data_IF_347739931652
#
_entry.id   IF_347739931652
#
_cell.length_a   1.000
_cell.length_b   1.000
_cell.length_c   1.000
_cell.angle_alpha   90.00
_cell.angle_beta   90.00
_cell.angle_gamma   90.00
#
_symmetry.space_group_name_H-M   'P 1'
#
loop_
_entity.id
_entity.type
_entity.pdbx_description
1 polymer ?
#
# COMPACT_ATOMS: atom_id res chain seq x y z
N UNK A 1 6.40 23.96 49.05
CA UNK A 1 5.55 23.92 47.35
C UNK A 1 4.38 24.02 48.07
N UNK A 2 3.73 25.94 47.42
CA UNK A 2 2.78 26.06 47.48
C UNK A 2 1.44 25.65 46.53
N UNK A 3 0.56 25.22 47.07
CA UNK A 3 -0.79 24.36 46.49
C UNK A 3 -1.10 25.01 45.49
N UNK A 4 -1.30 26.64 45.60
CA UNK A 4 -1.39 27.28 44.03
C UNK A 4 -0.41 26.89 42.83
N UNK A 5 0.47 26.69 42.94
CA UNK A 5 1.95 26.35 42.23
C UNK A 5 1.56 24.70 41.64
N UNK A 6 1.36 23.84 42.87
CA UNK A 6 0.97 22.49 42.18
C UNK A 6 -0.29 22.12 41.39
N UNK A 7 -1.30 23.32 41.43
CA UNK A 7 -2.26 23.33 40.43
C UNK A 7 -2.37 23.47 39.16
N UNK A 8 -1.52 25.23 39.19
CA UNK A 8 -0.81 25.15 37.75
C UNK A 8 -0.19 24.30 37.16
N UNK A 9 1.06 23.94 37.73
CA UNK A 9 1.59 22.82 37.30
C UNK A 9 0.85 21.45 36.59
N UNK A 10 0.02 21.17 36.85
CA UNK A 10 -1.25 20.16 37.02
C UNK A 10 -2.02 20.22 35.84
N UNK A 11 -2.38 21.46 35.78
CA UNK A 11 -2.67 21.67 34.30
C UNK A 11 -2.27 22.18 33.07
N UNK A 12 -0.80 22.65 33.44
CA UNK A 12 -0.09 22.87 32.37
C UNK A 12 -0.05 21.47 31.79
N UNK A 13 0.79 20.35 32.75
CA UNK A 13 0.62 19.23 32.31
C UNK A 13 -0.43 18.28 31.46
N UNK A 14 -1.68 18.63 32.00
CA UNK A 14 -2.95 18.09 31.22
C UNK A 14 -2.85 18.82 30.00
N UNK A 15 -2.81 20.32 29.93
CA UNK A 15 -2.72 20.87 28.20
C UNK A 15 -1.64 20.47 27.49
N UNK A 16 -0.66 19.81 28.10
CA UNK A 16 1.02 19.94 27.40
C UNK A 16 0.10 18.05 26.93
N UNK A 17 -0.26 17.57 27.72
CA UNK A 17 -0.32 16.01 27.31
C UNK A 17 -2.01 16.05 25.99
N UNK A 18 -2.46 16.78 26.37
CA UNK A 18 -4.04 17.00 25.50
C UNK A 18 -3.31 17.37 23.85
N UNK A 19 -2.29 18.22 24.17
CA UNK A 19 -1.62 18.66 22.93
C UNK A 19 -0.57 17.83 22.11
N UNK A 20 0.05 17.17 22.78
CA UNK A 20 0.56 16.01 22.38
C UNK A 20 -0.11 14.99 21.98
N UNK A 21 -1.00 14.77 22.52
CA UNK A 21 -2.49 13.69 22.17
C UNK A 21 -3.07 14.14 20.23
N UNK A 22 -3.08 15.74 20.55
CA UNK A 22 -3.38 15.89 19.19
C UNK A 22 -3.15 16.42 18.15
N UNK A 23 -1.15 16.80 17.86
CA UNK A 23 -0.19 16.51 17.34
C UNK A 23 -0.36 14.69 17.12
N UNK A 24 0.08 13.87 17.63
CA UNK A 24 0.59 12.35 17.35
C UNK A 24 -0.96 12.09 17.16
N UNK A 25 -1.75 12.57 16.58
CA UNK A 25 -3.49 12.11 16.27
C UNK A 25 -3.52 12.73 14.46
N UNK A 26 -3.16 13.71 14.61
CA UNK A 26 -3.66 15.13 13.51
C UNK A 26 -2.55 15.06 11.93
N UNK A 27 -1.52 14.43 12.62
CA UNK A 27 -0.65 14.17 10.85
C UNK A 27 -1.13 13.54 9.91
N UNK A 28 -2.35 13.07 9.36
CA UNK A 28 -2.24 12.34 8.36
C UNK A 28 -1.95 13.24 7.10
N UNK A 29 -0.45 13.23 6.68
CA UNK A 29 -0.04 14.14 5.17
C UNK A 29 -0.91 13.78 4.19
N UNK A 30 -1.59 14.73 3.50
CA UNK A 30 -2.49 14.74 2.59
C UNK A 30 -1.75 15.38 1.10
N UNK A 31 -2.15 14.18 0.01
CA UNK A 31 -1.58 14.88 -0.87
C UNK A 31 -2.42 15.02 -2.07
N UNK A 32 -1.89 16.19 -3.16
CA UNK A 32 -2.87 15.94 -4.47
C UNK A 32 -2.74 14.89 -5.14
N UNK A 33 -3.13 14.77 -6.18
CA UNK A 33 -2.70 13.30 -7.19
C UNK A 33 -1.40 13.56 -7.64
N UNK A 34 -1.24 14.72 -8.26
CA UNK A 34 0.21 15.26 -8.94
C UNK A 34 1.45 14.70 -8.04
N UNK A 35 1.37 15.36 -6.74
CA UNK A 35 2.33 14.95 -5.79
C UNK A 35 2.57 13.98 -5.28
N UNK A 36 1.32 12.51 -5.63
CA UNK A 36 1.73 11.54 -5.12
C UNK A 36 2.93 10.46 -5.06
N UNK A 37 3.27 10.52 -7.29
CA UNK A 37 4.29 10.22 -7.75
C UNK A 37 5.07 10.82 -6.88
N UNK A 38 6.00 11.73 -6.19
CA UNK A 38 7.01 12.13 -5.41
C UNK A 38 7.11 11.78 -3.92
N UNK A 39 5.55 11.91 -3.50
CA UNK A 39 5.39 11.30 -1.94
C UNK A 39 6.37 9.77 -2.18
N UNK A 40 6.02 9.10 -3.19
CA UNK A 40 5.78 7.86 -3.52
C UNK A 40 7.85 7.53 -3.39
N UNK A 41 8.21 8.45 -4.28
CA UNK A 41 9.71 8.43 -4.48
C UNK A 41 10.55 8.81 -3.48
N UNK A 42 10.17 9.79 -2.46
CA UNK A 42 10.55 10.10 -1.11
C UNK A 42 10.31 8.88 0.40
N UNK A 43 9.46 8.02 0.26
CA UNK A 43 8.78 7.23 0.98
C UNK A 43 10.14 6.18 0.59
N UNK A 44 10.42 5.94 -0.72
CA UNK A 44 11.19 4.55 -1.06
C UNK A 44 13.01 4.95 -0.18
N UNK A 45 12.97 6.09 -0.89
CA UNK A 45 14.34 6.90 -0.24
C UNK A 45 14.41 6.37 1.19
N UNK A 46 13.87 6.74 1.97
CA UNK A 46 13.59 6.94 3.52
C UNK A 46 13.64 6.05 4.15
N UNK A 47 12.95 4.50 3.23
CA UNK A 47 13.13 3.18 3.87
C UNK A 47 14.54 2.81 4.05
N UNK A 48 15.55 3.05 3.22
CA UNK A 48 16.39 2.05 2.76
C UNK A 48 17.91 3.28 3.33
N UNK A 49 18.24 3.85 4.19
CA UNK A 49 19.42 4.50 4.43
C UNK A 49 20.03 5.59 3.24
N UNK A 50 18.90 5.78 2.17
CA UNK A 50 19.56 7.01 1.79
C UNK A 50 19.28 6.93 0.13
N UNK A 51 19.63 7.86 -1.18
CA UNK A 51 19.68 7.64 -2.33
C UNK A 51 21.01 7.12 -2.70
N UNK A 52 21.48 6.49 -1.80
CA UNK A 52 23.01 5.71 -2.19
C UNK A 52 22.83 4.61 -2.63
N UNK A 53 21.44 3.89 -2.26
CA UNK A 53 21.40 2.83 -2.61
C UNK A 53 20.45 2.75 -3.14
N UNK A 54 19.54 3.63 -4.01
CA UNK A 54 18.15 3.63 -4.64
C UNK A 54 18.54 4.07 -5.91
N UNK A 55 18.31 3.55 -7.10
CA UNK A 55 18.30 4.32 -8.51
C UNK A 55 16.78 3.69 -9.34
N UNK A 56 16.52 4.41 -10.29
CA UNK A 56 15.40 3.89 -11.26
C UNK A 56 14.25 4.03 -10.52
N UNK A 57 13.82 4.82 -9.82
CA UNK A 57 12.06 5.10 -9.58
C UNK A 57 11.58 5.13 -10.47
N UNK A 58 10.32 4.37 -10.74
CA UNK A 58 9.59 4.56 -11.74
C UNK A 58 8.39 4.19 -11.03
N UNK A 59 7.04 4.94 -11.33
CA UNK A 59 5.25 4.52 -11.14
C UNK A 59 5.27 3.36 -12.79
N UNK A 60 4.83 2.67 -12.55
CA UNK A 60 5.22 1.91 -13.40
C UNK A 60 3.28 1.50 -14.07
N UNK A 61 2.07 1.25 -13.27
CA UNK A 61 1.11 1.87 -13.12
C UNK A 61 0.54 2.30 -12.04
N UNK A 62 -1.12 2.71 -12.19
CA UNK A 62 -2.12 3.37 -11.37
C UNK A 62 -3.33 3.41 -11.75
N UNK A 63 -3.87 2.96 -10.96
CA UNK A 63 -5.57 2.94 -11.22
C UNK A 63 -6.42 3.67 -10.04
N UNK A 64 -7.66 4.64 -9.94
CA UNK A 64 -8.35 4.87 -9.01
C UNK A 64 -9.33 3.53 -8.86
N UNK A 65 -9.46 3.33 -7.46
CA UNK A 65 -10.94 1.91 -7.66
C UNK A 65 -11.44 2.34 -6.22
N UNK A 66 -12.84 3.18 -6.43
CA UNK A 66 -13.42 3.97 -5.41
C UNK A 66 -12.97 5.36 -4.70
N UNK A 67 -12.44 5.06 -3.90
CA UNK A 67 -12.31 6.29 -2.93
C UNK A 67 -10.53 5.76 -2.97
N UNK A 68 -9.85 4.97 -3.64
CA UNK A 68 -8.45 4.46 -3.07
C UNK A 68 -7.74 4.75 -4.60
N UNK A 69 -6.24 5.17 -4.46
CA UNK A 69 -5.48 5.28 -5.63
C UNK A 69 -4.60 4.32 -5.07
N UNK A 70 -4.20 3.53 -6.24
CA UNK A 70 -3.53 2.23 -6.21
C UNK A 70 -2.67 2.22 -7.19
N UNK A 71 -1.13 1.97 -6.92
CA UNK A 71 0.41 2.77 -7.46
C UNK A 71 1.12 1.85 -7.45
N UNK A 72 1.28 1.07 -8.48
CA UNK A 72 2.68 0.47 -8.31
C UNK A 72 3.56 0.80 -8.94
N UNK A 73 4.60 0.78 -8.17
CA UNK A 73 6.36 0.95 -8.32
C UNK A 73 7.36 0.05 -8.49
N UNK A 74 8.21 -0.02 -9.36
CA UNK A 74 9.65 -0.21 -9.28
C UNK A 74 10.52 0.47 -9.09
N UNK A 75 12.14 -0.11 -8.46
CA UNK A 75 12.93 0.68 -8.01
C UNK A 75 14.15 -0.33 -8.49
N UNK A 76 15.51 0.21 -8.46
CA UNK A 76 16.86 -0.82 -8.78
C UNK A 76 17.63 -0.60 -7.06
N UNK A 77 17.53 -1.27 -6.43
CA UNK A 77 18.56 -1.43 -5.29
C UNK A 77 19.63 -1.93 -5.43
N UNK A 78 20.76 -1.36 -4.61
CA UNK A 78 22.45 -1.65 -4.85
C UNK A 78 22.24 -2.82 -4.21
N UNK A 79 23.03 -3.96 -5.06
CA UNK A 79 23.64 -5.28 -4.79
C UNK A 79 22.05 -5.83 -4.93
N UNK A 80 20.99 -5.59 -4.33
CA UNK A 80 19.73 -6.67 -4.77
C UNK A 80 18.99 -6.87 -6.15
N UNK A 81 19.32 -5.12 -7.12
CA UNK A 81 18.56 -5.82 -8.28
C UNK A 81 17.07 -4.77 -8.69
N UNK A 82 16.33 -5.14 -8.90
CA UNK A 82 15.06 -4.21 -9.76
C UNK A 82 14.26 -5.11 -8.45
N UNK A 83 13.51 -4.32 -7.54
CA UNK A 83 12.75 -4.06 -6.45
C UNK A 83 11.19 -3.27 -7.17
N UNK A 84 10.30 -4.15 -6.43
CA UNK A 84 8.68 -3.77 -6.97
C UNK A 84 7.89 -3.37 -5.64
N UNK A 85 7.20 -2.72 -5.59
CA UNK A 85 6.13 -1.78 -4.47
C UNK A 85 4.84 -1.70 -5.57
N UNK A 86 3.48 -1.49 -4.36
CA UNK A 86 2.56 -1.71 -3.94
C UNK A 86 2.32 -0.32 -2.89
N UNK A 87 1.18 0.65 -3.13
CA UNK A 87 0.97 1.83 -2.14
C UNK A 87 -0.42 2.05 -2.59
N UNK A 88 -1.44 2.16 -1.24
CA UNK A 88 -2.26 2.53 -1.63
C UNK A 88 -2.80 4.32 -1.06
N UNK A 89 -3.33 5.03 -1.71
CA UNK A 89 -3.85 6.01 -1.20
C UNK A 89 -5.27 6.11 -0.93
N UNK A 90 -5.82 6.85 0.45
CA UNK A 90 -6.89 7.09 0.52
C UNK A 90 -7.65 8.35 0.18
N UNK A 91 -8.48 8.88 -0.92
CA UNK A 91 -9.03 10.18 -1.19
C UNK A 91 -10.38 10.28 0.22
N UNK A 92 -9.73 11.55 0.23
CA UNK A 92 -10.40 12.22 1.95
C UNK A 92 -11.31 13.25 1.47
N UNK A 93 -10.88 13.55 0.00
CA UNK A 93 -12.08 14.46 -0.55
C UNK A 93 -11.51 14.57 -2.80
N UNK A 94 -12.38 14.66 -3.51
CA UNK A 94 -11.90 14.85 -4.71
C UNK A 94 -10.62 15.18 -4.83
N UNK A 95 -10.41 15.97 -4.42
CA UNK A 95 -8.55 16.64 -4.51
C UNK A 95 -7.36 16.17 -3.67
N UNK A 96 -7.75 15.58 -2.48
CA UNK A 96 -6.80 15.28 -1.28
C UNK A 96 -7.16 14.01 -1.18
N UNK A 97 -5.49 13.54 -1.08
CA UNK A 97 -5.31 12.02 -0.58
C UNK A 97 -4.61 11.91 0.94
N UNK A 98 -4.38 10.63 1.23
CA UNK A 98 -3.89 10.27 2.58
C UNK A 98 -3.13 9.05 2.11
N UNK A 99 -2.17 8.83 2.60
CA UNK A 99 -1.68 6.88 2.41
C UNK A 99 -2.40 6.40 3.68
N UNK A 100 -2.85 5.20 2.97
CA UNK A 100 -3.57 4.09 3.79
C UNK A 100 -1.91 2.76 4.38
N UNK A 101 -2.11 3.68 5.69
CA UNK A 101 -0.97 2.96 6.15
C UNK A 101 -1.09 1.42 6.15
N UNK A 102 -2.21 0.98 6.58
CA UNK A 102 -2.27 -0.27 6.90
C UNK A 102 -1.85 -1.21 5.32
N UNK A 103 -1.72 -0.68 4.47
CA UNK A 103 -1.58 -1.78 3.32
C UNK A 103 0.02 -1.30 2.74
N UNK A 104 1.17 -0.94 3.06
CA UNK A 104 2.44 -0.26 3.16
C UNK A 104 2.81 -1.73 2.67
N UNK A 105 2.95 -2.54 1.77
CA UNK A 105 3.83 -3.58 1.15
C UNK A 105 5.06 -3.05 0.36
N UNK A 106 6.14 -3.76 0.66
CA UNK A 106 7.15 -3.49 -0.18
C UNK A 106 7.53 -4.68 -0.51
N UNK A 107 7.92 -5.22 -1.53
CA UNK A 107 8.14 -6.54 -2.47
C UNK A 107 9.58 -6.95 -2.00
N UNK A 108 9.24 -7.49 -0.86
CA UNK A 108 10.98 -8.36 -0.01
C UNK A 108 10.81 -9.71 -0.31
N UNK A 109 11.63 -10.59 -1.30
CA UNK A 109 12.06 -11.59 -1.52
C UNK A 109 13.23 -12.00 -0.26
N UNK A 110 12.78 -12.67 0.86
CA UNK A 110 13.48 -13.96 0.17
C UNK A 110 12.87 -15.54 1.44
N UNK A 111 11.88 -14.88 2.23
CA UNK A 111 11.28 -15.89 3.13
C UNK A 111 9.73 -16.22 3.27
N UNK A 112 8.97 -15.83 2.38
CA UNK A 112 7.46 -16.45 2.24
C UNK A 112 7.27 -16.85 1.00
N UNK A 113 6.71 -18.14 1.21
CA UNK A 113 6.34 -19.06 -0.02
C UNK A 113 4.42 -18.45 -0.37
N UNK A 114 4.40 -17.31 -0.52
CA UNK A 114 2.88 -16.72 -0.97
C UNK A 114 3.94 -15.91 -2.11
N UNK A 115 2.93 -16.66 -3.32
CA UNK A 115 2.85 -15.88 -5.06
C UNK A 115 3.80 -14.64 -4.94
N UNK A 116 5.09 -15.04 -5.48
CA UNK A 116 6.07 -14.15 -5.80
C UNK A 116 5.83 -12.85 -6.76
N UNK A 117 4.43 -12.24 -7.14
CA UNK A 117 4.35 -11.80 -8.31
C UNK A 117 2.89 -11.00 -8.07
N UNK A 118 2.02 -11.14 -7.00
CA UNK A 118 0.42 -11.25 -7.23
C UNK A 118 0.49 -10.54 -5.58
N UNK A 119 -0.12 -9.67 -5.46
CA UNK A 119 -0.25 -9.08 -4.40
C UNK A 119 -1.58 -8.88 -4.20
N UNK A 120 -2.47 -8.67 -3.04
CA UNK A 120 -4.16 -8.50 -2.98
C UNK A 120 -3.86 -7.64 -1.74
N UNK A 121 -5.54 -6.81 -1.70
CA UNK A 121 -5.88 -6.44 -0.68
C UNK A 121 -7.52 -6.12 -0.69
N UNK A 122 -8.20 -6.28 0.05
CA UNK A 122 -9.81 -6.21 0.82
C UNK A 122 -10.13 -4.83 1.39
N UNK A 123 -10.53 -3.98 0.56
CA UNK A 123 -11.29 -2.58 0.56
C UNK A 123 -12.50 -2.47 0.39
N UNK A 124 -12.81 -2.21 1.41
CA UNK A 124 -14.73 -1.94 0.86
C UNK A 124 -15.34 -2.29 -0.12
N UNK A 125 -15.34 -3.76 0.34
CA UNK A 125 -16.45 -4.25 -0.76
C UNK A 125 -15.65 -4.88 -1.97
N UNK A 126 -14.39 -4.13 -2.20
CA UNK A 126 -13.53 -4.36 -3.65
C UNK A 126 -12.18 -5.82 -3.03
N UNK A 127 -12.04 -6.75 -3.69
CA UNK A 127 -10.73 -7.01 -3.66
C UNK A 127 -10.28 -6.35 -4.79
N UNK A 128 -8.90 -5.75 -4.52
CA UNK A 128 -7.06 -5.15 -5.42
C UNK A 128 -6.58 -6.61 -5.90
N UNK A 129 -5.95 -6.42 -6.71
CA UNK A 129 -4.93 -7.73 -7.08
C UNK A 129 -4.13 -6.96 -8.19
N UNK A 130 -3.19 -6.89 -7.81
CA UNK A 130 -1.79 -5.81 -8.19
C UNK A 130 -0.19 -6.94 -8.47
N UNK A 131 0.47 -6.82 -9.18
CA UNK A 131 1.92 -6.65 -9.12
C UNK A 131 2.48 -7.44 -10.40
N UNK A 132 3.64 -8.14 -10.98
CA UNK A 132 3.84 -8.32 -12.16
C UNK A 132 3.91 -9.70 -12.02
N UNK A 133 3.44 -10.60 -13.01
CA UNK A 133 4.02 -12.10 -13.21
C UNK A 133 5.19 -12.00 -13.98
N UNK A 134 6.08 -13.19 -13.57
CA UNK A 134 6.88 -13.29 -14.60
C UNK A 134 6.99 -14.22 -15.88
N UNK A 135 7.82 -14.63 -16.17
CA UNK A 135 7.66 -16.36 -17.27
C UNK A 135 7.58 -17.44 -16.49
N UNK A 136 7.90 -17.47 -15.08
CA UNK A 136 8.46 -18.91 -14.14
C UNK A 136 6.81 -18.72 -13.86
N UNK A 137 6.23 -17.57 -13.49
CA UNK A 137 4.90 -18.07 -12.44
C UNK A 137 3.91 -18.07 -13.08
N UNK A 138 2.88 -18.15 -12.64
CA UNK A 138 1.86 -18.56 -12.88
C UNK A 138 0.92 -17.62 -12.61
N UNK A 139 0.35 -17.42 -14.14
CA UNK A 139 0.02 -16.42 -14.51
C UNK A 139 -1.61 -16.49 -14.74
N UNK A 140 -2.43 -17.52 -14.09
CA UNK A 140 -3.87 -17.80 -14.69
C UNK A 140 -4.45 -18.39 -13.03
N UNK A 141 -5.70 -17.33 -12.67
CA UNK A 141 -5.99 -17.81 -11.12
C UNK A 141 -7.21 -17.97 -11.18
N UNK A 142 -8.18 -18.90 -10.35
CA UNK A 142 -9.55 -19.05 -9.42
C UNK A 142 -9.34 -17.46 -7.98
N UNK A 143 -10.31 -16.89 -8.17
CA UNK A 143 -11.06 -16.37 -7.16
C UNK A 143 -12.26 -16.30 -6.90
N UNK A 144 -12.22 -17.59 -5.21
CA UNK A 144 -13.84 -17.74 -5.07
C UNK A 144 -13.64 -16.67 -3.71
N UNK A 145 -15.17 -16.15 -3.81
CA UNK A 145 -16.16 -15.47 -2.50
C UNK A 145 -17.75 -16.15 -2.35
N UNK A 146 -18.02 -16.77 -1.26
CA UNK A 146 -19.25 -16.98 -1.18
C UNK A 146 -19.45 -17.90 -2.51
N UNK A 147 -20.70 -17.38 -3.31
CA UNK A 147 -21.10 -18.00 -4.45
C UNK A 147 -20.55 -17.36 -5.49
N UNK A 148 -19.76 -16.37 -5.24
CA UNK A 148 -18.84 -16.38 -6.38
C UNK A 148 -17.95 -16.41 -6.82
N UNK A 149 -17.58 -17.42 -8.30
CA UNK A 149 -15.82 -17.58 -8.84
C UNK A 149 -16.18 -16.70 -9.77
N UNK A 150 -14.47 -16.92 -9.87
CA UNK A 150 -13.60 -15.83 -11.19
C UNK A 150 -12.63 -16.28 -11.63
N UNK A 151 -12.46 -16.48 -13.00
CA UNK A 151 -11.15 -17.06 -12.93
C UNK A 151 -10.37 -15.91 -13.97
N UNK A 152 -8.85 -15.42 -13.86
CA UNK A 152 -8.79 -14.98 -14.55
C UNK A 152 -7.12 -14.82 -15.14
N UNK A 153 -6.95 -14.47 -16.04
CA UNK A 153 -5.33 -14.27 -16.70
C UNK A 153 -4.69 -13.18 -16.64
N UNK A 154 -3.51 -13.19 -15.97
CA UNK A 154 -2.70 -12.28 -16.09
C UNK A 154 -1.67 -12.27 -17.38
N UNK A 155 -1.50 -11.07 -17.88
CA UNK A 155 -0.05 -10.45 -19.01
C UNK A 155 1.42 -11.48 -18.29
N UNK A 156 2.05 -12.03 -18.65
CA UNK A 156 3.03 -12.17 -17.94
C UNK A 156 4.11 -10.61 -18.46
N UNK A 157 5.35 -10.60 -17.80
CA UNK A 157 6.51 -9.51 -17.81
C UNK A 157 5.62 -7.62 -17.91
N UNK A 158 4.54 -7.57 -17.51
CA UNK A 158 3.51 -6.22 -17.74
C UNK A 158 3.02 -6.33 -16.40
N UNK A 159 3.21 -4.86 -15.52
CA UNK A 159 2.62 -4.48 -14.41
C UNK A 159 0.85 -4.57 -14.64
N UNK A 160 0.21 -5.11 -13.37
CA UNK A 160 -1.55 -4.62 -13.85
C UNK A 160 -2.19 -4.38 -12.27
N UNK A 161 -2.70 -3.91 -12.08
CA UNK A 161 -3.71 -3.47 -11.31
C UNK A 161 -5.32 -4.18 -11.25
N UNK A 162 -6.33 -4.84 -11.03
CA UNK A 162 -7.20 -5.19 -10.94
C UNK A 162 -8.20 -5.24 -9.66
N UNK A 163 -9.46 -5.23 -10.38
CA UNK A 163 -10.51 -5.06 -8.96
C UNK A 163 -11.75 -5.94 -9.36
N UNK A 164 -12.02 -6.58 -8.02
CA UNK A 164 -13.02 -7.11 -8.26
C UNK A 164 -13.92 -7.10 -7.19
N UNK A 165 -15.27 -7.38 -7.17
CA UNK A 165 -16.06 -6.92 -6.39
C UNK A 165 -16.76 -8.31 -6.28
N UNK A 166 -16.57 -8.71 -4.59
CA UNK A 166 -17.00 -9.87 -4.40
C UNK A 166 -17.94 -9.85 -3.69
N UNK A 167 -19.10 -10.82 -3.80
CA UNK A 167 -19.59 -11.25 -2.28
C UNK A 167 -19.99 -11.40 -1.00
N UNK A 168 -18.24 -11.90 -0.80
CA UNK A 168 -17.70 -11.25 0.49
C UNK A 168 -16.46 -11.14 0.30
N UNK A 169 -16.19 -10.03 0.42
CA UNK A 169 -14.37 -9.12 0.42
C UNK A 169 -13.57 -9.71 1.33
N UNK A 170 -14.44 -10.09 3.04
CA UNK A 170 -13.59 -10.77 3.61
C UNK A 170 -12.93 -11.95 4.08
N UNK A 171 -14.18 -12.84 3.16
CA UNK A 171 -13.80 -14.16 3.50
C UNK A 171 -13.84 -14.70 1.62
N UNK A 172 -12.16 -14.63 1.03
CA UNK A 172 -11.83 -15.37 -0.31
C UNK A 172 -10.79 -16.31 -0.24
N UNK A 173 -10.70 -16.39 -1.33
CA UNK A 173 -9.65 -17.16 -1.69
C UNK A 173 -9.03 -17.33 -2.97
N UNK A 174 -7.74 -17.45 -3.21
CA UNK A 174 -6.65 -17.26 -4.41
C UNK A 174 -5.99 -18.50 -4.96
N UNK A 175 -6.08 -19.47 -5.92
CA UNK A 175 -6.01 -20.61 -6.43
C UNK A 175 -5.35 -20.28 -7.70
N UNK A 176 -3.99 -20.68 -7.44
CA UNK A 176 -3.49 -20.95 -9.17
C UNK A 176 -3.68 -21.84 -9.63
N UNK A 177 -3.99 -21.62 -11.27
CA UNK A 177 -4.89 -22.99 -11.42
C UNK A 177 -3.52 -23.60 -12.65
N UNK A 178 -3.26 -24.92 -12.84
CA UNK A 178 -2.13 -25.72 -13.28
C UNK A 178 -2.15 -24.80 -14.62
N UNK A 179 -1.07 -24.54 -15.31
CA UNK A 179 -1.20 -24.86 -16.82
C UNK A 179 -1.29 -25.95 -17.52
N UNK A 180 -1.77 -25.68 -18.66
CA UNK A 180 -2.31 -26.73 -19.43
C UNK A 180 -1.53 -27.01 -20.34
#
# INVERSE_FOLDING_TARGET
MNRKLRTITGAIAILAGVLILIFYRGSSTTYSEQDIPKDIERRILASVDGHTKVSDIVIRDHKIIGKYGVYLYSYRFKDLGEMNGYIIYEAINEEKFTVNSDHLLSFKRDELKLNDGLQYVSLDGYVIICGLIKDEDTNRFTITSGKTEITDTYERNKYFIREYILSNPNEFTIKALEQE
#
